data_IF_555188255870
#
_entry.id   IF_555188255870
#
_cell.length_a   1.000
_cell.length_b   1.000
_cell.length_c   1.000
_cell.angle_alpha   90.00
_cell.angle_beta   90.00
_cell.angle_gamma   90.00
#
_symmetry.space_group_name_H-M   'P 1'
#
loop_
_entity.id
_entity.type
_entity.pdbx_description
1 polymer ?
#
# COMPACT_ATOMS: atom_id res chain seq x y z
N UNK A 1 5.31 15.41 29.55
CA UNK A 1 5.48 15.15 28.22
C UNK A 1 4.88 14.40 27.53
N UNK A 2 4.77 13.13 28.31
CA UNK A 2 3.87 11.88 27.52
C UNK A 2 2.20 11.84 27.91
N UNK A 3 1.65 12.61 28.45
CA UNK A 3 0.45 12.76 28.30
C UNK A 3 -0.08 13.88 27.57
N UNK A 4 1.20 14.83 27.33
CA UNK A 4 0.48 16.25 25.80
C UNK A 4 -0.10 15.22 24.70
N UNK A 5 0.94 14.00 24.35
CA UNK A 5 1.01 13.44 22.89
C UNK A 5 0.07 12.75 23.11
N UNK A 6 -0.46 11.91 23.90
CA UNK A 6 -1.86 11.01 23.88
C UNK A 6 -3.46 11.95 23.62
N UNK A 7 -3.07 12.80 24.08
CA UNK A 7 -4.04 14.31 23.97
C UNK A 7 -3.88 15.23 22.56
N UNK A 8 -3.05 14.98 21.57
CA UNK A 8 -2.71 15.11 20.36
C UNK A 8 -3.21 14.17 19.45
N UNK A 9 -3.11 13.16 19.86
CA UNK A 9 -3.60 11.72 19.49
C UNK A 9 -5.70 12.04 19.32
N UNK A 10 -6.23 11.74 20.30
CA UNK A 10 -7.16 12.37 20.57
C UNK A 10 -7.87 13.49 20.24
N UNK A 11 -7.03 14.27 20.18
CA UNK A 11 -7.40 15.61 19.56
C UNK A 11 -7.82 15.61 18.22
N UNK A 12 -6.55 14.46 17.06
CA UNK A 12 -6.82 14.60 15.77
C UNK A 12 -7.40 13.63 15.71
N UNK A 13 -7.67 12.32 16.05
CA UNK A 13 -8.68 11.58 15.91
C UNK A 13 -10.17 12.27 16.04
N UNK A 14 -10.64 13.09 17.26
CA UNK A 14 -11.73 13.33 17.04
C UNK A 14 -11.83 15.33 16.62
N UNK A 15 -10.92 15.68 16.17
CA UNK A 15 -11.34 17.03 15.53
C UNK A 15 -11.49 16.97 14.19
N UNK A 16 -10.76 15.92 13.45
CA UNK A 16 -11.03 15.65 12.09
C UNK A 16 -11.99 15.15 11.18
N UNK A 17 -13.44 15.16 12.26
CA UNK A 17 -14.40 14.81 12.00
C UNK A 17 -14.65 13.44 11.03
N UNK A 18 -13.84 12.63 11.70
CA UNK A 18 -14.08 11.08 11.03
C UNK A 18 -15.27 10.57 10.68
N UNK A 19 -15.45 10.43 9.49
CA UNK A 19 -16.45 9.81 9.07
C UNK A 19 -17.37 8.26 9.59
N UNK A 20 -18.37 8.57 10.28
CA UNK A 20 -18.85 7.54 11.48
C UNK A 20 -18.04 5.92 10.92
N UNK A 21 -17.46 5.24 10.81
CA UNK A 21 -17.11 4.19 9.90
C UNK A 21 -18.39 3.15 10.32
N UNK A 22 -19.11 2.81 9.27
CA UNK A 22 -19.71 1.57 8.68
C UNK A 22 -19.27 0.10 9.25
N UNK A 23 -19.16 -0.19 10.64
CA UNK A 23 -18.66 -1.14 10.75
C UNK A 23 -19.35 -2.58 9.99
N UNK A 24 -20.76 -2.20 10.03
CA UNK A 24 -21.37 -3.91 9.02
C UNK A 24 -20.88 -3.80 7.37
N UNK A 25 -20.07 -3.04 6.96
CA UNK A 25 -19.10 -3.30 5.20
C UNK A 25 -17.83 -4.37 5.74
N UNK A 26 -17.74 -4.32 7.09
CA UNK A 26 -16.01 -4.93 7.54
C UNK A 26 -16.79 -6.08 8.16
N UNK A 27 -17.53 -6.88 7.84
CA UNK A 27 -17.69 -8.03 8.86
C UNK A 27 -18.06 -9.41 7.99
N UNK A 28 -16.93 -9.95 8.85
CA UNK A 28 -16.67 -11.62 8.47
C UNK A 28 -17.48 -12.50 8.96
N UNK A 29 -18.57 -12.92 8.09
CA UNK A 29 -19.91 -13.34 8.19
C UNK A 29 -19.63 -14.84 8.66
N UNK A 30 -18.71 -15.49 8.16
CA UNK A 30 -17.78 -16.92 8.48
C UNK A 30 -17.55 -17.10 9.70
N UNK A 31 -17.07 -15.80 10.13
CA UNK A 31 -15.77 -16.35 11.54
C UNK A 31 -16.82 -16.89 12.52
N UNK A 32 -16.62 -17.82 12.92
CA UNK A 32 -16.77 -18.55 14.47
C UNK A 32 -15.01 -18.44 15.28
N UNK A 33 -15.43 -17.85 16.25
CA UNK A 33 -14.66 -17.81 17.43
C UNK A 33 -13.89 -19.15 17.95
N UNK A 34 -12.71 -19.38 17.68
CA UNK A 34 -12.13 -20.77 18.94
C UNK A 34 -12.09 -20.29 19.99
N UNK A 35 -11.93 -20.50 21.20
CA UNK A 35 -12.03 -20.40 22.68
C UNK A 35 -10.63 -20.62 22.85
N UNK A 36 -9.52 -20.37 22.07
CA UNK A 36 -7.96 -20.67 22.20
C UNK A 36 -6.92 -19.46 21.88
N UNK A 37 -8.14 -18.31 21.79
CA UNK A 37 -7.17 -17.15 21.40
C UNK A 37 -6.86 -16.59 22.74
N UNK A 38 -5.74 -15.65 23.11
CA UNK A 38 -5.51 -14.51 23.68
C UNK A 38 -6.29 -13.29 23.96
N UNK A 39 -6.32 -12.72 25.12
CA UNK A 39 -6.81 -11.13 25.02
C UNK A 39 -6.04 -10.53 25.20
N UNK A 40 -5.95 -9.30 24.12
CA UNK A 40 -4.40 -8.09 24.08
C UNK A 40 -5.57 -6.86 24.27
N UNK A 41 -5.14 -5.99 25.20
CA UNK A 41 -6.38 -4.89 25.77
C UNK A 41 -7.65 -5.33 25.79
N UNK A 42 -9.05 -4.72 25.56
CA UNK A 42 -10.11 -4.89 25.25
C UNK A 42 -10.81 -5.72 24.48
N UNK A 43 -9.55 -6.14 23.52
CA UNK A 43 -10.28 -7.34 22.14
C UNK A 43 -10.00 -8.98 22.93
N UNK A 44 -10.96 -9.89 22.36
CA UNK A 44 -10.85 -10.68 22.89
C UNK A 44 -10.47 -11.76 21.76
N UNK A 45 -10.23 -13.24 22.28
CA UNK A 45 -9.62 -14.34 21.41
C UNK A 45 -8.90 -13.81 20.07
N UNK A 46 -7.96 -13.43 20.84
CA UNK A 46 -7.19 -13.00 19.51
C UNK A 46 -6.06 -13.78 19.06
N UNK A 47 -6.56 -14.40 17.61
CA UNK A 47 -5.34 -15.41 17.16
C UNK A 47 -4.77 -14.93 16.41
N UNK A 48 -2.93 -15.90 16.34
CA UNK A 48 -2.24 -15.48 15.28
C UNK A 48 -2.72 -15.34 13.94
N UNK A 49 -2.60 -14.19 13.27
CA UNK A 49 -2.95 -14.35 11.74
C UNK A 49 -1.53 -14.49 10.61
N UNK A 50 -1.01 -13.10 10.44
CA UNK A 50 0.08 -13.15 9.78
C UNK A 50 1.14 -12.29 10.90
N UNK A 51 2.67 -12.34 10.52
CA UNK A 51 3.75 -11.19 10.83
C UNK A 51 4.75 -10.14 9.29
N UNK A 52 4.87 -9.73 10.14
CA UNK A 52 5.67 -8.76 9.07
C UNK A 52 7.04 -8.33 9.69
N UNK A 53 7.73 -7.39 8.87
CA UNK A 53 9.20 -7.17 9.36
C UNK A 53 9.18 -6.51 10.62
N UNK A 54 8.43 -5.99 11.21
CA UNK A 54 8.12 -5.34 12.85
C UNK A 54 6.89 -5.15 13.36
N UNK A 55 5.88 -6.01 12.99
CA UNK A 55 4.68 -6.47 13.27
C UNK A 55 3.94 -7.75 13.29
N UNK A 56 2.98 -7.88 14.29
CA UNK A 56 2.49 -9.13 14.57
C UNK A 56 0.96 -8.66 14.30
N UNK A 57 0.12 -9.73 13.45
CA UNK A 57 -1.53 -9.16 13.29
C UNK A 57 -1.88 -10.45 13.97
N UNK A 58 -2.88 -10.39 14.53
CA UNK A 58 -4.08 -11.03 15.03
C UNK A 58 -5.54 -10.53 14.66
N UNK A 59 -5.93 -11.73 14.36
CA UNK A 59 -7.42 -12.12 14.32
C UNK A 59 -8.12 -11.50 15.42
N UNK A 60 -9.25 -10.76 16.30
CA UNK A 60 -9.60 -10.63 17.10
C UNK A 60 -10.80 -10.14 17.18
N UNK A 61 -11.60 -10.12 18.72
CA UNK A 61 -13.17 -9.89 18.56
C UNK A 61 -12.91 -8.49 19.74
N UNK A 62 -14.25 -7.67 19.28
CA UNK A 62 -14.27 -6.56 19.92
C UNK A 62 -15.11 -7.11 21.36
N UNK A 63 -14.76 -6.74 22.46
CA UNK A 63 -15.51 -6.93 23.72
C UNK A 63 -16.63 -5.98 24.16
N UNK A 64 -17.08 -5.03 23.70
CA UNK A 64 -17.84 -4.08 24.00
C UNK A 64 -18.56 -3.60 22.83
N UNK A 65 -19.71 -3.50 22.80
CA UNK A 65 -20.59 -2.68 22.02
C UNK A 65 -21.06 -1.62 23.15
N UNK A 66 -20.73 -0.38 22.98
CA UNK A 66 -21.45 1.08 23.45
C UNK A 66 -22.84 0.97 23.50
N UNK A 67 -24.06 0.61 24.18
CA UNK A 67 -24.94 1.35 24.12
C UNK A 67 -26.66 1.37 23.05
N UNK A 68 -25.57 1.55 22.04
CA UNK A 68 -26.23 1.78 20.74
C UNK A 68 -26.76 0.40 20.37
N UNK A 69 -26.03 -0.53 19.91
CA UNK A 69 -25.99 -2.11 19.44
C UNK A 69 -26.52 -3.33 20.04
N UNK A 70 -26.85 -3.04 21.38
CA UNK A 70 -27.04 -4.33 22.29
C UNK A 70 -28.39 -4.59 21.64
N UNK A 71 -29.17 -4.50 20.29
CA UNK A 71 -30.22 -4.68 20.58
C UNK A 71 -30.32 -5.47 19.01
N UNK A 72 -29.19 -5.75 18.68
CA UNK A 72 -28.73 -6.69 17.16
C UNK A 72 -27.90 -7.91 17.70
N UNK A 73 -28.54 -8.96 18.20
CA UNK A 73 -26.89 -10.27 18.29
C UNK A 73 -26.03 -10.32 18.78
N UNK A 74 -25.49 -10.75 19.31
CA UNK A 74 -24.31 -10.84 20.57
C UNK A 74 -23.03 -11.57 19.88
N UNK A 75 -22.98 -11.22 18.37
CA UNK A 75 -21.69 -11.61 18.38
C UNK A 75 -20.92 -10.24 17.98
N UNK A 76 -19.76 -10.27 18.83
CA UNK A 76 -18.29 -9.16 18.32
C UNK A 76 -17.81 -8.98 17.34
N UNK A 77 -17.28 -7.64 16.80
CA UNK A 77 -16.90 -7.52 15.46
C UNK A 77 -15.70 -8.32 15.44
N UNK A 78 -15.15 -8.63 14.35
CA UNK A 78 -14.32 -8.81 13.94
C UNK A 78 -12.95 -8.42 13.67
N UNK A 79 -11.96 -8.05 14.12
CA UNK A 79 -10.92 -6.94 13.61
C UNK A 79 -9.70 -7.46 13.58
N UNK A 80 -8.66 -6.65 13.39
CA UNK A 80 -7.27 -6.86 12.88
C UNK A 80 -6.26 -6.11 14.02
N UNK A 81 -5.55 -6.64 14.74
CA UNK A 81 -4.81 -5.65 15.86
C UNK A 81 -3.34 -5.99 14.83
N UNK A 82 -2.69 -4.63 14.51
CA UNK A 82 -1.23 -5.40 14.17
C UNK A 82 -0.78 -4.62 15.37
N UNK A 83 0.26 -5.34 15.74
CA UNK A 83 0.92 -5.11 17.41
C UNK A 83 2.49 -4.88 16.88
N UNK A 84 3.17 -3.66 17.29
CA UNK A 84 4.21 -3.51 17.21
C UNK A 84 5.44 -3.06 18.62
N UNK A 85 6.31 -2.74 17.84
CA UNK A 85 7.27 -2.84 19.54
C UNK A 85 8.20 -1.65 18.83
N UNK A 86 7.45 -0.18 18.72
CA UNK A 86 8.08 1.25 18.31
C UNK A 86 9.64 0.99 19.11
N UNK A 87 10.24 0.83 19.89
CA UNK A 87 11.59 1.29 20.29
C UNK A 87 12.36 -0.47 19.20
N UNK A 88 12.02 -1.01 18.61
CA UNK A 88 12.69 -2.18 17.97
C UNK A 88 12.56 -1.31 16.52
N UNK A 89 11.51 -0.55 16.25
CA UNK A 89 11.61 0.01 14.64
C UNK A 89 12.73 0.80 14.15
N UNK A 90 12.69 0.36 12.69
CA UNK A 90 13.97 1.32 12.09
C UNK A 90 13.73 1.99 11.16
N UNK A 91 13.67 3.08 10.76
CA UNK A 91 13.42 4.05 9.67
C UNK A 91 13.92 2.99 8.17
N UNK A 92 12.96 3.18 7.80
CA UNK A 92 11.28 4.15 7.56
C UNK A 92 9.97 3.73 8.17
N UNK A 93 10.42 2.39 9.32
CA UNK A 93 9.24 2.18 9.75
C UNK A 93 8.97 2.82 11.39
N UNK A 94 7.47 3.12 11.27
CA UNK A 94 7.20 3.91 12.42
C UNK A 94 6.25 3.96 12.76
N UNK A 95 5.05 2.84 13.20
CA UNK A 95 4.33 2.69 13.86
C UNK A 95 3.13 3.96 14.70
N UNK A 96 3.64 4.37 15.10
CA UNK A 96 2.95 5.87 16.00
C UNK A 96 3.07 7.36 14.42
N UNK A 97 4.17 7.22 13.53
CA UNK A 97 3.92 7.94 12.09
C UNK A 97 2.75 7.39 11.81
N UNK A 98 2.66 6.21 11.01
CA UNK A 98 1.94 5.23 10.46
C UNK A 98 0.17 5.69 11.32
N UNK A 99 -0.31 5.19 12.36
CA UNK A 99 -1.23 6.31 12.97
C UNK A 99 -1.90 7.47 12.61
N UNK A 100 -1.15 8.54 12.50
CA UNK A 100 -0.91 10.11 12.08
C UNK A 100 -0.86 9.94 10.88
N UNK A 101 -0.36 9.13 9.88
CA UNK A 101 -0.59 9.26 8.28
C UNK A 101 -2.01 8.69 8.15
N UNK A 102 -2.23 7.47 8.94
CA UNK A 102 -3.80 7.13 8.30
C UNK A 102 -5.22 8.01 9.05
N UNK A 103 -4.44 8.71 10.19
CA UNK A 103 -6.04 9.80 10.57
C UNK A 103 -5.74 10.78 9.13
N UNK A 104 -4.76 11.15 8.55
CA UNK A 104 -4.81 11.83 7.25
C UNK A 104 -5.45 11.26 6.08
N UNK A 105 -5.53 10.23 5.97
CA UNK A 105 -5.42 9.47 5.04
C UNK A 105 -6.92 9.06 4.78
N UNK A 106 -7.77 9.16 5.56
CA UNK A 106 -8.82 8.75 6.00
C UNK A 106 -10.17 8.98 4.78
N UNK A 107 -10.42 7.85 4.06
CA UNK A 107 -11.18 7.69 2.91
C UNK A 107 -11.65 6.40 2.49
N UNK A 108 -12.72 6.29 1.55
CA UNK A 108 -13.68 5.11 1.33
C UNK A 108 -13.01 3.90 1.14
N UNK A 109 -11.32 4.32 0.40
CA UNK A 109 -10.71 3.29 -0.07
C UNK A 109 -9.36 2.92 0.70
N UNK A 110 -9.20 3.90 1.78
CA UNK A 110 -8.08 3.41 2.82
C UNK A 110 -8.43 2.63 3.74
N UNK A 111 -7.97 1.52 3.98
CA UNK A 111 -8.24 1.05 5.62
C UNK A 111 -8.67 1.96 6.88
N UNK A 112 -9.83 1.86 7.19
CA UNK A 112 -9.54 3.00 8.83
C UNK A 112 -8.93 2.09 9.50
N UNK A 113 -8.63 3.57 10.22
CA UNK A 113 -7.86 2.93 11.72
C UNK A 113 -8.86 2.92 12.75
N UNK A 114 -8.92 2.38 13.30
CA UNK A 114 -10.48 2.03 14.36
C UNK A 114 -9.90 2.69 15.82
N UNK A 115 -8.57 2.12 15.95
CA UNK A 115 -8.25 2.66 17.66
C UNK A 115 -6.78 2.51 17.83
N UNK A 116 -6.40 2.74 18.75
CA UNK A 116 -4.80 2.39 18.82
C UNK A 116 -4.80 2.79 20.55
N UNK A 117 -4.27 2.13 20.52
CA UNK A 117 -3.29 1.62 22.38
C UNK A 117 -2.02 1.27 22.70
N UNK A 118 -1.81 1.23 24.05
CA UNK A 118 -0.45 0.76 24.02
C UNK A 118 -0.70 -0.80 25.51
N UNK A 119 0.21 -1.45 25.08
CA UNK A 119 -0.17 -2.82 25.43
C UNK A 119 1.17 -2.69 26.65
N UNK A 120 0.99 -4.12 27.18
CA UNK A 120 2.39 -3.89 28.01
C UNK A 120 3.53 -4.70 27.57
N UNK A 121 4.67 -4.46 27.86
CA UNK A 121 6.12 -4.79 27.53
C UNK A 121 6.51 -3.50 25.85
N UNK A 122 5.64 -2.23 25.91
CA UNK A 122 6.08 -1.35 25.31
C UNK A 122 5.63 -1.51 23.91
N UNK A 123 4.25 -1.98 23.58
CA UNK A 123 3.98 -2.51 22.39
C UNK A 123 2.77 -1.76 22.03
N UNK A 124 2.57 -1.10 21.08
CA UNK A 124 1.88 -0.04 20.59
C UNK A 124 0.83 -0.57 19.17
N UNK A 125 -0.22 -0.71 19.55
CA UNK A 125 -1.12 -1.84 18.92
C UNK A 125 -1.99 -0.73 17.84
N UNK A 126 -2.36 -1.08 16.77
CA UNK A 126 -3.65 -0.63 15.72
C UNK A 126 -4.80 -1.59 15.31
N UNK A 127 -5.71 -0.79 15.54
CA UNK A 127 -6.63 -1.76 15.59
C UNK A 127 -7.39 -1.58 14.25
N UNK A 128 -7.46 -2.18 13.25
CA UNK A 128 -8.35 -2.08 11.63
C UNK A 128 -9.44 -3.16 11.49
N UNK A 129 -10.56 -2.82 10.94
CA UNK A 129 -11.86 -3.77 10.00
C UNK A 129 -10.51 -5.17 9.95
N UNK A 130 -11.11 -6.01 9.99
CA UNK A 130 -10.41 -7.41 9.27
C UNK A 130 -10.89 -7.51 8.05
N UNK A 131 -10.50 -7.21 7.15
CA UNK A 131 -10.49 -7.46 5.66
C UNK A 131 -9.94 -9.04 5.13
N UNK A 132 -11.03 -9.79 4.76
CA UNK A 132 -10.50 -11.01 4.14
C UNK A 132 -9.97 -11.72 3.41
N UNK A 133 -10.05 -10.56 1.95
CA UNK A 133 -9.33 -11.44 1.09
C UNK A 133 -8.07 -10.40 0.67
N UNK A 134 -7.08 -10.93 0.64
CA UNK A 134 -5.91 -10.18 0.19
C UNK A 134 -5.82 -10.70 -1.52
N UNK A 135 -4.67 -9.44 -2.23
CA UNK A 135 -5.22 -9.51 -3.85
C UNK A 135 -4.22 -10.12 -4.44
N UNK A 136 -3.24 -9.90 -3.96
CA UNK A 136 -1.45 -11.26 -4.28
C UNK A 136 -2.29 -12.24 -4.12
N UNK A 137 -2.83 -12.87 -3.19
CA UNK A 137 -3.42 -14.28 -2.92
C UNK A 137 -4.21 -14.76 -4.16
N UNK A 138 -5.44 -13.71 -3.90
CA UNK A 138 -6.44 -13.79 -5.15
C UNK A 138 -6.19 -14.14 -6.63
N UNK A 139 -4.96 -13.31 -6.81
CA UNK A 139 -4.16 -13.40 -8.42
C UNK A 139 -3.66 -14.61 -8.17
N UNK A 140 -2.80 -14.91 -7.31
CA UNK A 140 -2.28 -16.30 -7.56
C UNK A 140 -2.73 -17.73 -7.01
N UNK A 141 -4.14 -17.71 -6.95
CA UNK A 141 -5.01 -18.25 -6.54
C UNK A 141 -5.79 -18.71 -7.86
N UNK A 142 -5.67 -17.51 -8.73
CA UNK A 142 -6.93 -17.14 -10.08
C UNK A 142 -8.46 -17.31 -9.84
N UNK A 143 -8.26 -16.34 -8.86
CA UNK A 143 -10.19 -16.34 -8.21
C UNK A 143 -10.90 -15.26 -8.41
N UNK A 144 -9.94 -14.30 -9.50
CA UNK A 144 -10.35 -13.35 -9.77
C UNK A 144 -11.11 -12.96 -11.68
N UNK A 145 -11.98 -12.71 -12.24
CA UNK A 145 -12.46 -12.45 -13.34
C UNK A 145 -11.64 -11.06 -13.64
N UNK A 146 -11.02 -10.83 -14.90
CA UNK A 146 -10.93 -9.44 -15.47
C UNK A 146 -11.29 -8.41 -15.33
N UNK A 147 -13.13 -8.44 -14.71
CA UNK A 147 -14.09 -7.46 -14.47
C UNK A 147 -13.88 -7.18 -13.16
N UNK A 148 -13.39 -7.79 -12.31
CA UNK A 148 -12.98 -8.38 -10.48
C UNK A 148 -11.96 -7.53 -10.79
N UNK A 149 -11.14 -7.39 -11.11
CA UNK A 149 -9.48 -7.23 -10.95
C UNK A 149 -9.27 -5.62 -11.57
N UNK A 150 -10.13 -5.41 -12.70
CA UNK A 150 -9.93 -4.13 -12.77
C UNK A 150 -10.81 -2.92 -11.93
N UNK A 151 -11.82 -3.84 -11.22
CA UNK A 151 -12.79 -2.86 -10.06
C UNK A 151 -11.62 -2.36 -8.59
N UNK A 152 -10.88 -3.83 -8.67
CA UNK A 152 -10.18 -3.79 -7.37
C UNK A 152 -8.97 -2.84 -7.62
N UNK A 153 -8.37 -2.10 -9.14
CA UNK A 153 -7.70 -1.35 -9.71
C UNK A 153 -8.09 0.08 -9.55
N UNK A 154 -9.40 0.15 -9.37
CA UNK A 154 -10.28 0.99 -9.64
C UNK A 154 -10.06 1.72 -8.32
N UNK A 155 -10.67 0.96 -7.69
CA UNK A 155 -10.49 1.46 -5.99
C UNK A 155 -9.31 1.72 -5.11
N UNK A 156 -8.03 0.86 -5.75
CA UNK A 156 -6.87 1.35 -5.90
C UNK A 156 -6.38 2.73 -6.29
N UNK A 157 -6.72 3.27 -7.50
CA UNK A 157 -6.80 4.63 -7.48
C UNK A 157 -7.57 5.86 -7.49
N UNK A 158 -8.84 4.97 -6.97
CA UNK A 158 -9.13 6.09 -5.46
C UNK A 158 -8.66 6.49 -4.49
N UNK A 159 -7.94 5.46 -3.82
CA UNK A 159 -7.07 5.70 -2.64
C UNK A 159 -6.19 6.30 -2.85
N UNK A 160 -5.55 6.08 -4.05
CA UNK A 160 -4.24 7.08 -4.51
C UNK A 160 -4.52 8.48 -4.80
N UNK A 161 -5.76 8.42 -5.56
CA UNK A 161 -5.95 10.34 -6.06
C UNK A 161 -5.83 10.73 -4.22
N UNK A 162 -6.93 10.44 -3.37
CA UNK A 162 -7.31 10.58 -2.24
C UNK A 162 -6.16 10.80 -1.46
N UNK A 163 -4.98 9.76 -1.84
CA UNK A 163 -3.11 10.82 -0.37
C UNK A 163 -2.81 11.19 -1.21
N UNK A 164 -2.86 11.37 -2.67
CA UNK A 164 -1.62 11.88 -3.25
C UNK A 164 -2.21 13.39 -3.18
N UNK A 165 -3.38 14.00 -3.52
CA UNK A 165 -3.83 15.44 -3.02
C UNK A 165 -3.68 15.87 -1.74
N UNK A 166 -3.36 15.06 -0.91
CA UNK A 166 -2.73 15.29 0.57
C UNK A 166 -1.20 15.24 0.68
N UNK A 167 -0.58 15.23 -0.21
CA UNK A 167 0.87 14.71 -0.33
C UNK A 167 1.11 13.70 0.47
N UNK A 168 0.71 12.64 0.62
CA UNK A 168 0.57 11.61 1.28
C UNK A 168 1.39 10.62 0.06
N UNK A 169 2.57 9.91 0.69
CA UNK A 169 3.01 9.34 -0.25
C UNK A 169 3.17 7.71 0.19
N UNK A 170 3.06 6.46 0.00
CA UNK A 170 2.69 4.89 0.47
C UNK A 170 3.16 4.96 0.65
N UNK A 171 4.69 4.74 -0.37
CA UNK A 171 5.74 4.28 -0.16
C UNK A 171 5.56 2.48 -1.15
N UNK A 172 5.18 1.50 -0.92
CA UNK A 172 5.09 0.27 -0.60
C UNK A 172 3.57 -0.49 -1.66
N UNK A 173 3.57 0.36 -2.56
CA UNK A 173 2.04 -0.15 -3.95
C UNK A 173 2.73 -1.62 -4.07
N UNK A 174 1.59 -2.71 -4.09
CA UNK A 174 2.18 -3.74 -4.70
C UNK A 174 0.53 -4.35 -3.95
N UNK A 175 -0.13 -6.12 -4.60
CA UNK A 175 -1.39 -6.64 -4.63
C UNK A 175 -1.42 -7.12 -3.23
N UNK A 176 -0.10 -7.65 -2.39
CA UNK A 176 -0.45 -7.94 -0.79
C UNK A 176 -0.83 -7.03 -0.18
N UNK A 177 -0.65 -4.86 -0.43
CA UNK A 177 -1.31 -4.08 0.39
C UNK A 177 -2.69 -3.90 -0.10
N UNK A 178 -3.11 -4.63 -1.06
CA UNK A 178 -4.74 -4.32 -1.37
C UNK A 178 -5.62 -5.42 -0.61
N UNK A 179 -6.84 -4.88 -0.07
CA UNK A 179 -7.62 -6.15 0.33
C UNK A 179 -8.99 -6.01 0.14
N UNK A 180 -9.28 -6.84 -0.49
CA UNK A 180 -10.85 -7.29 -0.43
C UNK A 180 -11.73 -7.39 0.32
N UNK A 181 -13.18 -6.63 0.57
CA UNK A 181 -13.87 -7.03 1.40
C UNK A 181 -14.23 -8.25 0.62
N UNK A 182 -15.12 -8.27 -0.40
CA UNK A 182 -15.40 -9.53 -1.41
C UNK A 182 -14.52 -9.88 -2.86
N UNK A 183 -15.03 -10.96 -3.40
CA UNK A 183 -14.57 -10.95 -5.02
C UNK A 183 -15.36 -9.61 -5.96
N UNK A 184 -16.06 -9.01 -5.44
CA UNK A 184 -16.42 -7.98 -6.12
C UNK A 184 -16.46 -6.69 -5.46
N UNK A 185 -15.62 -6.71 -4.34
CA UNK A 185 -15.19 -5.23 -3.81
C UNK A 185 -16.15 -4.73 -2.49
N UNK A 186 -16.04 -4.15 -2.26
CA UNK A 186 -14.46 -3.10 -2.37
C UNK A 186 -13.26 -3.38 -2.02
N UNK A 187 -12.37 -2.67 -2.57
CA UNK A 187 -10.92 -2.85 -2.26
C UNK A 187 -10.46 -1.27 -1.34
N UNK A 188 -9.58 -2.25 -0.55
CA UNK A 188 -8.68 -0.81 0.63
C UNK A 188 -7.51 -1.18 0.27
N UNK A 189 -6.75 0.02 0.30
CA UNK A 189 -5.09 0.12 0.27
C UNK A 189 -4.80 0.08 1.73
N UNK A 190 -3.84 -0.76 2.32
CA UNK A 190 -3.42 -0.82 3.16
C UNK A 190 -2.19 -0.70 3.69
N UNK A 191 -1.61 -0.65 4.37
CA UNK A 191 -0.37 -0.66 5.19
C UNK A 191 0.36 0.48 5.22
N UNK A 192 0.16 1.30 5.98
CA UNK A 192 1.48 2.81 5.89
C UNK A 192 2.37 2.77 7.05
N UNK A 193 2.83 2.07 7.01
CA UNK A 193 4.13 1.63 8.03
C UNK A 193 5.33 2.27 7.89
N UNK A 194 5.61 2.60 5.95
CA UNK A 194 6.65 3.55 5.49
C UNK A 194 6.12 4.36 4.67
N UNK A 195 5.03 4.73 5.08
CA UNK A 195 4.13 5.92 4.16
C UNK A 195 5.07 7.05 4.90
N UNK A 196 5.08 8.68 3.67
CA UNK A 196 5.78 9.45 4.39
C UNK A 196 4.40 10.94 3.87
N UNK A 197 4.68 11.58 5.06
CA UNK A 197 3.82 12.98 4.90
C UNK A 197 4.13 13.90 4.85
N UNK A 198 4.08 15.59 4.32
CA UNK A 198 4.80 16.64 4.40
C UNK A 198 4.53 17.00 6.43
N UNK A 199 5.44 17.63 7.04
CA UNK A 199 4.85 18.60 8.24
C UNK A 199 3.84 17.30 9.50
N UNK A 200 4.23 15.84 8.90
CA UNK A 200 4.03 15.06 10.05
C UNK A 200 5.11 14.58 10.52
N UNK A 201 5.18 14.32 12.41
CA UNK A 201 5.94 13.96 13.38
C UNK A 201 6.59 12.38 12.74
N UNK A 202 7.93 12.60 12.74
CA UNK A 202 8.55 11.09 12.07
C UNK A 202 8.69 10.93 10.99
N UNK A 203 8.05 11.81 10.28
CA UNK A 203 8.98 11.92 8.52
C UNK A 203 9.73 12.57 8.46
N UNK A 204 10.53 11.62 7.63
CA UNK A 204 11.52 12.55 6.98
C UNK A 204 11.72 14.01 6.30
N UNK A 205 12.45 14.72 6.34
CA UNK A 205 12.27 16.22 5.43
C UNK A 205 11.92 16.24 3.76
N UNK A 206 11.36 17.25 3.48
CA UNK A 206 10.97 16.87 1.84
C UNK A 206 11.90 16.16 1.12
N UNK A 207 13.05 17.20 0.98
CA UNK A 207 14.64 17.22 0.13
C UNK A 207 15.73 16.20 0.39
N UNK A 208 15.28 15.36 1.83
CA UNK A 208 16.23 14.43 2.20
C UNK A 208 15.42 13.19 2.68
N UNK A 209 14.40 12.44 1.80
CA UNK A 209 13.85 11.10 2.15
C UNK A 209 14.47 10.05 2.05
N UNK A 210 14.34 9.35 2.55
CA UNK A 210 14.89 7.70 2.45
C UNK A 210 14.42 7.26 1.41
N UNK A 211 15.84 6.45 0.84
CA UNK A 211 15.55 5.77 -0.66
C UNK A 211 15.11 4.25 -0.34
N UNK A 212 15.97 3.59 0.84
CA UNK A 212 15.87 2.50 0.72
C UNK A 212 13.99 2.11 1.60
N UNK A 213 13.38 2.56 0.37
CA UNK A 213 11.71 1.79 0.77
C UNK A 213 11.01 1.26 -0.42
N UNK A 214 9.76 0.13 0.35
CA UNK A 214 9.36 0.05 -1.13
C UNK A 214 9.65 -1.83 -1.55
N UNK A 215 8.83 -2.14 -1.78
CA UNK A 215 8.81 -4.07 -2.35
C UNK A 215 9.86 -3.78 -3.47
N UNK A 216 10.93 -4.67 -3.44
CA UNK A 216 11.80 -4.81 -4.42
C UNK A 216 11.39 -4.76 -5.89
N UNK A 217 10.62 -5.66 -6.23
CA UNK A 217 10.25 -5.61 -7.96
C UNK A 217 9.46 -4.70 -8.12
N UNK A 218 8.70 -3.28 -7.24
CA UNK A 218 7.92 -2.42 -7.56
C UNK A 218 8.64 -0.73 -7.12
N UNK A 219 10.24 -1.20 -6.68
CA UNK A 219 10.85 -0.16 -6.94
C UNK A 219 10.93 0.77 -7.88
N UNK A 220 10.62 1.95 -7.79
CA UNK A 220 11.39 2.80 -9.63
C UNK A 220 12.54 3.51 -9.59
N UNK A 221 12.77 3.16 -10.81
CA UNK A 221 14.43 3.28 -10.95
C UNK A 221 15.20 4.64 -10.47
N UNK A 222 14.24 6.29 -9.82
CA UNK A 222 14.87 7.07 -9.65
C UNK A 222 15.00 6.77 -8.24
N UNK A 223 14.43 6.00 -7.47
CA UNK A 223 14.88 5.49 -5.95
C UNK A 223 16.27 4.56 -5.71
N UNK A 224 16.76 3.48 -7.20
CA UNK A 224 18.11 3.00 -7.17
C UNK A 224 19.02 3.55 -7.82
N UNK A 225 19.16 5.09 -8.23
CA UNK A 225 19.51 5.58 -8.65
C UNK A 225 20.27 7.39 -7.54
N UNK A 226 19.75 6.77 -6.18
CA UNK A 226 19.55 7.34 -5.35
C UNK A 226 18.95 8.91 -4.88
N UNK A 227 17.55 9.00 -5.73
CA UNK A 227 16.84 10.17 -5.94
C UNK A 227 16.04 10.35 -4.20
N UNK A 228 16.52 11.18 -3.51
CA UNK A 228 16.15 11.44 -2.06
C UNK A 228 14.73 12.31 -2.17
N UNK A 229 14.22 13.48 -3.49
CA UNK A 229 13.71 14.37 -3.44
C UNK A 229 11.87 13.70 -4.17
N UNK A 230 12.13 12.55 -4.22
CA UNK A 230 11.13 11.54 -4.97
C UNK A 230 9.27 12.04 -4.51
N UNK A 231 8.69 12.12 -5.03
CA UNK A 231 7.19 12.78 -5.18
C UNK A 231 6.42 11.33 -5.42
N UNK A 232 4.81 11.62 -5.60
CA UNK A 232 3.56 10.86 -5.40
C UNK A 232 3.73 9.63 -6.48
N UNK A 233 4.74 10.43 -7.67
CA UNK A 233 4.80 9.71 -8.65
C UNK A 233 6.05 8.43 -7.90
N UNK A 234 6.70 7.91 -7.33
CA UNK A 234 7.15 6.61 -6.94
C UNK A 234 5.74 5.68 -6.74
N UNK A 235 4.52 6.07 -6.06
CA UNK A 235 3.63 5.17 -6.18
C UNK A 235 3.05 4.92 -7.38
N UNK A 236 3.30 6.21 -8.15
CA UNK A 236 2.57 5.58 -9.60
C UNK A 236 3.40 4.41 -10.57
N UNK A 237 4.70 4.66 -10.49
CA UNK A 237 5.43 3.37 -10.61
C UNK A 237 4.70 2.19 -10.00
N UNK A 238 4.84 1.73 -9.16
CA UNK A 238 4.46 0.75 -8.42
C UNK A 238 3.30 0.23 -8.64
N UNK A 239 2.24 1.50 -8.70
CA UNK A 239 0.61 1.14 -9.02
C UNK A 239 1.02 0.41 -10.60
N UNK A 240 2.11 0.95 -11.44
CA UNK A 240 1.93 0.51 -13.08
C UNK A 240 2.08 -0.98 -13.08
N UNK A 241 3.35 -1.60 -12.21
CA UNK A 241 3.76 -2.76 -11.93
C UNK A 241 2.70 -3.64 -11.47
N UNK A 242 1.79 -3.39 -10.53
CA UNK A 242 0.94 -3.86 -10.18
C UNK A 242 -0.42 -3.91 -10.99
N UNK A 243 -0.66 -3.21 -11.38
CA UNK A 243 -1.53 -3.25 -12.89
C UNK A 243 -0.90 -4.41 -13.83
N UNK A 244 0.37 -5.06 -14.18
CA UNK A 244 1.23 -5.45 -15.46
C UNK A 244 0.85 -6.70 -14.52
N UNK A 245 1.17 -7.01 -13.01
CA UNK A 245 0.76 -8.33 -12.46
C UNK A 245 -0.68 -8.59 -12.63
N UNK A 246 -1.35 -7.98 -12.34
CA UNK A 246 -2.92 -8.22 -12.25
C UNK A 246 -3.32 -8.14 -13.46
N UNK A 247 -3.02 -7.80 -14.82
CA UNK A 247 -3.81 -8.40 -16.08
C UNK A 247 -3.07 -9.26 -17.01
N UNK A 248 -1.68 -9.37 -16.61
CA UNK A 248 -0.97 -10.20 -17.23
C UNK A 248 -1.34 -11.92 -16.97
N UNK A 249 -1.87 -13.09 -17.72
CA UNK A 249 -2.10 -14.30 -17.23
C UNK A 249 -0.94 -14.63 -16.61
N UNK A 250 -0.85 -15.53 -15.42
CA UNK A 250 -0.45 -15.92 -14.45
C UNK A 250 0.50 -15.11 -13.31
N UNK A 251 0.07 -13.87 -13.84
CA UNK A 251 0.05 -12.72 -12.59
C UNK A 251 2.06 -12.61 -12.30
N UNK A 252 2.82 -12.67 -13.60
CA UNK A 252 4.44 -12.45 -12.97
C UNK A 252 4.13 -10.92 -12.53
N UNK A 253 5.31 -10.38 -12.09
CA UNK A 253 5.87 -9.57 -11.85
C UNK A 253 6.52 -8.92 -13.03
N UNK A 254 6.46 -7.76 -13.10
CA UNK A 254 6.83 -6.99 -14.58
C UNK A 254 8.08 -6.86 -14.32
N UNK A 255 9.15 -6.86 -13.58
CA UNK A 255 10.72 -6.88 -13.47
C UNK A 255 10.60 -7.79 -12.41
N UNK A 256 12.05 -8.22 -12.64
CA UNK A 256 12.79 -9.35 -11.40
C UNK A 256 13.77 -8.59 -11.40
N UNK A 257 13.91 -9.11 -9.43
CA UNK A 257 15.38 -8.69 -8.92
C UNK A 257 16.35 -9.64 -8.71
N UNK A 258 16.18 -10.68 -9.44
CA UNK A 258 16.67 -12.46 -9.07
C UNK A 258 16.15 -12.39 -7.62
N UNK A 259 16.91 -13.88 -7.08
CA UNK A 259 16.19 -14.62 -5.76
C UNK A 259 16.70 -13.91 -4.73
N UNK A 260 18.12 -12.92 -5.03
CA UNK A 260 18.35 -12.19 -3.46
C UNK A 260 17.97 -10.51 -3.37
N UNK A 261 17.14 -10.48 -4.21
CA UNK A 261 16.60 -8.97 -4.28
C UNK A 261 17.28 -7.97 -4.35
N UNK A 262 18.29 -7.89 -5.42
CA UNK A 262 19.49 -7.36 -6.09
C UNK A 262 18.86 -5.70 -6.54
N UNK A 263 19.27 -4.80 -6.77
CA UNK A 263 18.94 -3.55 -6.96
C UNK A 263 19.77 -3.40 -8.71
N UNK A 264 20.97 -4.36 -9.10
CA UNK A 264 21.37 -4.13 -9.75
C UNK A 264 20.59 -4.82 -10.84
N UNK A 265 20.39 -6.50 -10.04
CA UNK A 265 19.35 -6.86 -10.73
C UNK A 265 18.43 -6.65 -11.48
N UNK A 266 17.88 -5.71 -10.34
CA UNK A 266 16.31 -4.73 -10.74
C UNK A 266 16.39 -3.77 -11.55
N UNK A 267 17.65 -3.01 -11.88
CA UNK A 267 17.94 -2.35 -12.80
C UNK A 267 18.33 -2.69 -14.36
N UNK A 268 19.03 -4.28 -14.03
CA UNK A 268 18.91 -4.64 -15.78
C UNK A 268 18.01 -5.30 -16.23
N UNK A 269 16.76 -5.88 -15.42
CA UNK A 269 15.45 -6.00 -15.62
C UNK A 269 14.74 -5.02 -16.71
N UNK A 270 14.92 -3.60 -15.59
CA UNK A 270 14.37 -2.60 -16.64
C UNK A 270 14.38 -2.26 -17.35
N UNK A 271 15.45 -2.11 -17.72
CA UNK A 271 17.10 -1.98 -18.66
C UNK A 271 16.57 -3.18 -19.85
N UNK A 272 16.51 -3.93 -19.68
CA UNK A 272 16.73 -5.28 -20.64
C UNK A 272 14.74 -5.84 -21.37
N UNK A 273 13.31 -4.29 -21.03
CA UNK A 273 12.51 -4.55 -21.31
C UNK A 273 12.07 -3.13 -21.52
N UNK A 274 12.64 -1.55 -20.90
CA UNK A 274 12.02 -0.56 -21.54
C UNK A 274 13.08 -0.06 -22.66
N UNK A 275 14.42 -0.40 -22.18
CA UNK A 275 15.65 -0.03 -23.18
C UNK A 275 15.80 0.69 -22.32
N UNK A 276 17.63 0.68 -22.30
CA UNK A 276 17.95 1.48 -21.55
C UNK A 276 18.58 2.70 -21.96
N UNK A 277 18.20 3.55 -20.96
CA UNK A 277 17.84 4.92 -20.61
C UNK A 277 18.88 5.68 -21.00
N UNK A 278 19.35 7.14 -22.18
CA UNK A 278 19.98 8.20 -21.62
C UNK A 278 18.78 9.38 -21.19
N UNK A 279 20.06 10.59 -21.37
CA UNK A 279 19.16 11.99 -21.16
C UNK A 279 18.06 11.90 -21.35
N UNK A 280 18.10 11.33 -23.13
CA UNK A 280 17.23 12.58 -24.10
C UNK A 280 16.00 11.43 -23.48
N UNK A 281 16.15 10.50 -22.53
CA UNK A 281 14.67 9.80 -22.68
C UNK A 281 14.47 9.54 -20.70
N UNK A 282 15.24 9.84 -20.22
CA UNK A 282 15.45 10.77 -19.14
C UNK A 282 16.23 11.63 -18.36
N UNK A 283 15.67 13.13 -18.42
CA UNK A 283 16.53 13.66 -18.22
C UNK A 283 16.80 14.51 -16.89
N UNK A 284 15.82 14.11 -15.95
CA UNK A 284 16.04 14.22 -14.42
C UNK A 284 17.32 13.30 -13.86
N UNK A 285 17.64 12.04 -14.77
CA UNK A 285 18.27 11.15 -14.11
C UNK A 285 19.93 12.08 -14.15
N UNK A 286 20.19 13.07 -15.02
CA UNK A 286 21.55 14.23 -14.66
C UNK A 286 21.68 14.95 -12.95
N UNK A 287 20.19 14.67 -12.49
CA UNK A 287 20.27 14.87 -10.98
C UNK A 287 20.34 14.09 -9.96
N UNK A 288 20.84 12.91 -10.10
CA UNK A 288 20.72 11.64 -9.76
C UNK A 288 22.21 11.42 -8.55
N UNK A 289 22.14 11.31 -7.61
CA UNK A 289 23.95 10.94 -7.20
C UNK A 289 24.52 9.46 -7.70
N UNK A 290 23.39 8.69 -8.14
CA UNK A 290 24.30 7.63 -8.44
C UNK A 290 24.41 7.19 -9.65
N UNK A 291 23.63 7.84 -10.75
CA UNK A 291 23.38 8.37 -12.34
C UNK A 291 25.17 8.34 -12.82
N UNK A 292 25.46 7.51 -13.85
CA UNK A 292 26.78 7.50 -14.16
C UNK A 292 28.41 6.41 -13.33
N UNK A 293 27.77 6.58 -12.34
CA UNK A 293 28.70 5.69 -11.53
C UNK A 293 28.75 4.04 -12.39
N UNK A 294 27.50 3.14 -12.98
CA UNK A 294 27.73 1.97 -13.36
C UNK A 294 27.33 2.46 -14.70
N UNK A 295 28.59 1.42 -15.69
CA UNK A 295 28.07 1.70 -16.62
C UNK A 295 27.35 0.19 -16.98
N UNK A 296 25.96 0.60 -17.81
CA UNK A 296 24.94 -1.01 -18.30
C UNK A 296 25.52 -0.99 -19.69
N UNK A 297 24.77 -2.53 -20.18
CA UNK A 297 24.91 -2.77 -21.25
C UNK A 297 23.54 -2.27 -21.72
N UNK A 298 23.61 -1.64 -22.78
CA UNK A 298 22.60 -0.98 -24.02
C UNK A 298 21.80 -2.04 -24.49
N UNK A 299 20.28 -1.92 -24.24
CA UNK A 299 19.46 -2.91 -24.77
C UNK A 299 18.08 -2.08 -25.41
N UNK A 300 17.47 -2.40 -26.20
CA UNK A 300 16.11 -1.93 -27.33
C UNK A 300 15.45 -1.99 -26.67
N UNK A 301 14.47 -0.67 -26.75
CA UNK A 301 13.22 -1.24 -25.80
C UNK A 301 12.85 -2.40 -26.70
N UNK A 302 11.50 -3.38 -25.79
CA UNK A 302 11.17 -4.09 -25.91
C UNK A 302 9.19 -3.46 -26.11
N UNK A 303 8.36 -4.03 -27.05
CA UNK A 303 7.40 -3.74 -27.55
C UNK A 303 6.10 -3.98 -26.19
N UNK A 304 5.61 -3.44 -25.83
CA UNK A 304 4.00 -3.84 -24.95
C UNK A 304 4.00 -5.22 -24.70
N UNK A 305 3.30 -5.44 -26.50
CA UNK A 305 2.76 -6.48 -26.65
C UNK A 305 3.26 -8.03 -26.21
N UNK A 306 4.48 -7.58 -25.63
CA UNK A 306 5.75 -8.60 -24.96
C UNK A 306 6.06 -8.60 -23.76
N UNK A 307 5.68 -7.73 -23.61
CA UNK A 307 5.75 -7.38 -21.81
C UNK A 307 4.62 -7.56 -21.30
N UNK A 308 3.46 -8.14 -21.99
CA UNK A 308 2.10 -8.00 -21.52
C UNK A 308 1.50 -8.82 -22.13
N UNK A 309 1.72 -10.00 -22.46
CA UNK A 309 0.80 -10.83 -23.30
C UNK A 309 -0.33 -11.29 -23.06
N UNK A 310 -1.27 -11.24 -23.74
CA UNK A 310 -3.07 -11.38 -23.40
C UNK A 310 -3.63 -10.41 -22.82
N UNK A 311 -2.73 -9.13 -22.80
CA UNK A 311 -3.63 -7.89 -22.77
C UNK A 311 -4.19 -7.37 -23.30
N UNK A 312 -4.96 -6.14 -23.54
CA UNK A 312 -5.56 -5.30 -24.77
C UNK A 312 -4.31 -4.05 -24.82
N UNK A 313 -4.13 -3.84 -26.36
CA UNK A 313 -3.75 -2.32 -26.21
C UNK A 313 -3.92 -1.34 -25.65
N UNK A 314 -5.15 -1.46 -25.53
CA UNK A 314 -5.61 0.09 -23.91
C UNK A 314 -4.92 -0.70 -22.70
N UNK A 315 -5.08 -1.76 -22.26
CA UNK A 315 -4.42 -1.91 -20.78
C UNK A 315 -2.81 -1.90 -21.15
N UNK A 316 -2.32 -2.12 -22.19
CA UNK A 316 -0.67 -2.04 -22.72
C UNK A 316 -0.31 -0.33 -22.33
N UNK A 317 -1.46 0.37 -22.92
CA UNK A 317 -1.05 2.15 -23.02
C UNK A 317 -1.16 2.01 -21.76
N UNK A 318 -2.06 1.45 -20.62
CA UNK A 318 -1.96 2.33 -19.37
C UNK A 318 -1.03 2.25 -18.45
N UNK A 319 -0.48 0.58 -18.79
CA UNK A 319 0.88 0.52 -17.80
C UNK A 319 1.74 1.62 -18.81
N UNK A 320 2.03 1.27 -19.97
CA UNK A 320 2.83 2.59 -20.65
C UNK A 320 2.94 3.89 -20.06
N UNK A 321 2.01 4.40 -19.65
CA UNK A 321 1.80 5.80 -18.81
C UNK A 321 2.48 6.12 -17.73
N UNK A 322 2.11 5.00 -16.45
CA UNK A 322 2.52 4.73 -15.70
C UNK A 322 3.53 3.91 -15.20
N UNK A 323 4.66 3.32 -15.67
CA UNK A 323 6.31 3.12 -16.19
C UNK A 323 6.71 3.46 -17.06
N UNK A 324 7.16 4.79 -16.87
CA UNK A 324 8.38 6.02 -17.12
C UNK A 324 9.25 6.21 -16.74
N UNK A 325 10.38 5.71 -16.92
CA UNK A 325 11.70 6.44 -16.30
C UNK A 325 11.64 8.15 -15.84
N UNK A 326 11.36 9.03 -16.77
CA UNK A 326 10.70 10.41 -16.34
C UNK A 326 9.49 10.70 -14.98
N UNK A 327 10.18 10.78 -14.36
CA UNK A 327 9.09 10.45 -13.23
C UNK A 327 7.56 11.42 -13.27
N UNK A 328 7.88 12.96 -13.60
CA UNK A 328 6.77 13.37 -13.76
C UNK A 328 6.42 13.69 -15.01
N UNK A 329 6.81 12.72 -15.89
CA UNK A 329 5.80 12.07 -17.26
C UNK A 329 4.68 11.10 -17.00
N UNK A 330 4.47 10.49 -15.77
CA UNK A 330 3.86 9.23 -15.21
C UNK A 330 2.20 10.41 -15.43
N UNK A 331 1.22 9.40 -15.83
CA UNK A 331 -0.48 9.62 -15.58
C UNK A 331 -0.33 9.86 -13.95
N UNK A 332 -0.96 10.29 -13.41
CA UNK A 332 -1.51 10.85 -11.96
C UNK A 332 -2.67 10.12 -11.71
N UNK A 333 -2.84 9.55 -10.54
CA UNK A 333 -4.17 8.74 -10.06
C UNK A 333 -5.52 9.64 -10.11
N UNK A 334 -5.80 10.48 -10.34
CA UNK A 334 -6.99 11.15 -10.73
C UNK A 334 -7.19 10.82 -12.37
N UNK A 335 -6.13 11.21 -13.21
CA UNK A 335 -6.48 10.84 -14.66
C UNK A 335 -6.65 8.92 -14.94
N UNK A 336 -5.64 8.15 -13.79
CA UNK A 336 -5.86 6.67 -14.47
C UNK A 336 -7.42 6.44 -13.58
N UNK A 337 -7.66 6.88 -12.89
CA UNK A 337 -9.06 6.38 -12.09
C UNK A 337 -10.02 6.64 -13.36
N UNK A 338 -10.52 8.11 -14.48
CA UNK A 338 -11.04 8.75 -15.46
C UNK A 338 -10.76 7.18 -16.46
N UNK A 339 -9.41 6.94 -17.16
CA UNK A 339 -9.26 6.32 -17.92
C UNK A 339 -9.83 4.56 -17.90
N UNK A 340 -9.49 4.08 -16.46
CA UNK A 340 -10.04 3.38 -16.05
C UNK A 340 -11.88 3.11 -16.41
N UNK A 341 -12.15 3.91 -15.87
CA UNK A 341 -13.51 3.78 -16.00
C UNK A 341 -14.18 4.15 -17.59
N UNK A 342 -13.52 4.64 -18.49
CA UNK A 342 -13.58 4.84 -19.90
C UNK A 342 -13.19 2.88 -20.56
N UNK A 343 -13.10 2.15 -19.55
CA UNK A 343 -12.43 0.76 -20.29
C UNK A 343 -13.39 0.35 -19.81
N UNK A 344 -13.91 0.04 -18.45
CA UNK A 344 -14.69 -0.82 -17.84
C UNK A 344 -16.04 -0.72 -18.63
N UNK A 345 -16.59 0.21 -18.33
CA UNK A 345 -17.94 0.52 -19.29
C UNK A 345 -17.89 0.20 -20.72
#
# INVERSE_FOLDING_TARGET
>A
MQGDYEKLCEEAITSLGAPAVDFHQYQDEDYVPTPSGMDIGEYRNAVYHREGLFSVIYKAITAKFDGYFASFGTTGKVVALKMTTPSHMEPPHDSKREARILALAASDRVVPLLDTFNESGSRFVLVFPFVQYDLSRLLQDRKLSKAQIKRALKDLFSALTFVHERGIIHRDIKPSNILLKSLDGPAYLIDFGIAWAPDTVGSEPTKSKITDVGTTCYRPPELLFGNNKYGCELDLWAAGCTVAEALVPDHPTLFDSGELGSDLALISSMFSKLGTPDLSVWPEAAGFPDWGKVQFIEFPTQPWSNLLPGTLDIEQDLVSQLVRYESGSRLKAAQVRLYIISVIE
#
